data_IF_270674941954
#
_entry.id   IF_270674941954
#
_cell.length_a   1.000
_cell.length_b   1.000
_cell.length_c   1.000
_cell.angle_alpha   90.00
_cell.angle_beta   90.00
_cell.angle_gamma   90.00
#
_symmetry.space_group_name_H-M   'P 1'
#
loop_
_entity.id
_entity.type
_entity.pdbx_description
1 polymer ?
#
# COMPACT_ATOMS: atom_id res chain seq x y z
N UNK A 1 -40.75 -53.49 36.91
CA UNK A 1 -39.93 -54.08 37.54
C UNK A 1 -38.36 -53.77 37.00
N UNK A 2 -37.74 -53.05 38.08
CA UNK A 2 -36.22 -52.40 37.40
C UNK A 2 -35.54 -53.70 37.07
N UNK A 3 -34.26 -52.78 36.01
CA UNK A 3 -33.24 -53.60 35.64
C UNK A 3 -31.88 -52.49 35.72
N UNK A 4 -31.30 -52.97 36.11
CA UNK A 4 -30.01 -52.01 35.74
C UNK A 4 -28.32 -52.65 35.46
N UNK A 5 -27.68 -51.55 34.65
CA UNK A 5 -26.56 -51.82 33.84
C UNK A 5 -25.82 -50.82 34.15
N UNK A 6 -24.92 -50.32 34.72
CA UNK A 6 -23.71 -49.63 34.88
C UNK A 6 -22.66 -49.60 33.95
N UNK A 7 -22.44 -48.86 32.95
CA UNK A 7 -21.52 -48.04 32.35
C UNK A 7 -20.48 -46.80 33.03
N UNK A 8 -19.14 -47.44 32.86
CA UNK A 8 -17.85 -46.70 33.18
C UNK A 8 -17.87 -45.54 32.05
N UNK A 9 -16.85 -44.56 32.54
CA UNK A 9 -16.73 -43.42 32.09
C UNK A 9 -15.18 -44.00 31.42
N UNK A 10 -15.69 -43.65 30.13
CA UNK A 10 -14.37 -44.18 28.83
C UNK A 10 -13.73 -42.90 28.64
N UNK A 11 -12.01 -42.91 28.70
CA UNK A 11 -11.78 -41.25 28.54
C UNK A 11 -12.24 -40.35 27.40
N UNK A 12 -12.64 -39.04 27.38
CA UNK A 12 -12.25 -38.31 25.90
C UNK A 12 -10.96 -38.32 25.79
N UNK A 13 -11.32 -38.77 24.49
CA UNK A 13 -10.34 -37.95 23.41
C UNK A 13 -9.90 -36.72 22.94
N UNK A 14 -9.33 -36.22 23.49
CA UNK A 14 -8.95 -34.64 23.20
C UNK A 14 -9.00 -34.28 21.29
N UNK A 15 -9.78 -34.54 20.68
CA UNK A 15 -10.12 -34.27 19.33
C UNK A 15 -10.23 -32.50 19.08
N UNK A 16 -9.29 -31.67 19.12
CA UNK A 16 -9.30 -30.49 18.62
C UNK A 16 -10.02 -30.55 17.64
N UNK A 17 -11.12 -30.09 17.18
CA UNK A 17 -11.53 -29.78 15.48
C UNK A 17 -10.98 -28.63 15.25
N UNK A 18 -10.09 -28.62 14.34
CA UNK A 18 -9.33 -27.53 13.72
C UNK A 18 -10.07 -27.09 12.67
N UNK A 19 -10.37 -25.78 13.00
CA UNK A 19 -11.19 -25.02 11.45
C UNK A 19 -10.30 -24.38 10.92
N UNK A 20 -10.18 -24.16 9.40
CA UNK A 20 -9.62 -23.62 8.47
C UNK A 20 -10.53 -22.33 8.25
N UNK A 21 -9.58 -21.27 8.08
CA UNK A 21 -9.99 -19.92 7.76
C UNK A 21 -9.13 -19.60 6.52
N UNK A 22 -10.03 -18.55 5.65
CA UNK A 22 -9.37 -18.12 4.56
C UNK A 22 -9.27 -16.65 4.76
N UNK A 23 -8.81 -15.56 4.08
CA UNK A 23 -9.21 -14.12 3.89
C UNK A 23 -9.60 -14.13 2.95
N UNK A 24 -10.80 -13.62 2.56
CA UNK A 24 -11.76 -14.23 1.47
C UNK A 24 -11.78 -12.88 0.81
N UNK A 25 -11.69 -11.67 1.57
CA UNK A 25 -11.63 -10.29 0.49
C UNK A 25 -11.13 -8.79 1.15
N UNK A 26 -10.15 -8.17 0.32
CA UNK A 26 -9.86 -7.18 0.57
C UNK A 26 -10.65 -6.01 0.52
N UNK A 27 -11.31 -5.08 1.36
CA UNK A 27 -12.29 -3.36 0.88
C UNK A 27 -11.81 -2.50 1.18
N UNK A 28 -12.35 -1.90 0.01
CA UNK A 28 -12.10 -0.05 0.35
C UNK A 28 -13.34 0.42 0.42
N UNK A 29 -13.30 1.56 1.39
CA UNK A 29 -14.29 2.47 1.09
C UNK A 29 -13.59 3.74 1.15
N UNK A 30 -14.74 5.01 0.43
CA UNK A 30 -14.41 6.36 1.08
C UNK A 30 -15.33 6.59 1.41
N UNK A 31 -14.55 7.43 3.02
CA UNK A 31 -15.32 7.88 4.20
C UNK A 31 -16.41 8.63 3.95
N UNK A 32 -16.04 9.72 2.79
CA UNK A 32 -16.99 10.32 2.56
C UNK A 32 -18.36 10.24 1.57
N UNK A 33 -18.62 8.97 1.36
CA UNK A 33 -19.62 8.41 0.26
C UNK A 33 -20.29 7.23 0.92
N UNK A 34 -19.66 6.90 2.28
CA UNK A 34 -20.61 5.82 2.92
C UNK A 34 -22.24 6.04 3.48
N UNK A 35 -22.92 5.33 2.47
CA UNK A 35 -24.41 5.39 2.42
C UNK A 35 -24.90 3.97 3.82
N UNK A 36 -25.25 4.69 5.13
CA UNK A 36 -25.54 3.73 6.37
C UNK A 36 -26.67 3.15 6.06
N UNK A 37 -26.97 2.38 5.85
CA UNK A 37 -28.50 1.65 6.12
C UNK A 37 -27.84 -0.05 6.60
N UNK A 38 -28.07 0.00 7.95
CA UNK A 38 -27.87 -1.01 8.58
C UNK A 38 -29.34 -2.05 9.41
N UNK A 39 -29.70 -2.84 8.66
CA UNK A 39 -31.13 -3.49 9.33
C UNK A 39 -30.97 -3.48 10.58
N UNK A 40 -32.13 -2.87 11.28
CA UNK A 40 -32.18 -3.02 13.05
C UNK A 40 -32.21 -4.58 13.40
N UNK A 41 -32.47 -5.69 12.78
CA UNK A 41 -32.03 -6.71 13.34
C UNK A 41 -30.47 -7.24 13.57
N UNK A 42 -29.64 -6.29 12.26
CA UNK A 42 -28.16 -6.61 12.78
C UNK A 42 -27.44 -5.94 14.17
N UNK A 43 -28.12 -4.75 14.54
CA UNK A 43 -27.55 -3.93 15.93
C UNK A 43 -27.23 -4.67 17.14
N UNK A 44 -28.49 -5.55 16.88
CA UNK A 44 -28.09 -6.50 18.19
C UNK A 44 -27.05 -7.60 18.37
N UNK A 45 -26.39 -8.14 17.19
CA UNK A 45 -25.25 -8.60 17.33
C UNK A 45 -24.10 -8.07 17.16
N UNK A 46 -23.73 -6.44 16.89
CA UNK A 46 -23.04 -5.80 16.74
C UNK A 46 -22.25 -5.45 17.90
N UNK A 47 -23.47 -5.11 19.30
CA UNK A 47 -23.03 -4.98 20.47
C UNK A 47 -21.72 -5.46 21.18
N UNK A 48 -21.86 -6.44 20.71
CA UNK A 48 -20.70 -7.70 21.25
C UNK A 48 -19.34 -7.36 20.20
N UNK A 49 -19.51 -6.54 19.11
CA UNK A 49 -17.85 -6.83 18.04
C UNK A 49 -17.28 -5.80 18.33
N UNK A 50 -15.88 -6.50 18.73
CA UNK A 50 -15.12 -5.05 19.20
C UNK A 50 -14.01 -4.89 17.75
N UNK A 51 -13.71 -3.46 16.87
CA UNK A 51 -13.48 -3.29 15.50
C UNK A 51 -11.84 -2.95 15.74
N UNK A 52 -10.78 -3.48 15.41
CA UNK A 52 -9.59 -2.91 15.70
C UNK A 52 -9.47 -2.13 14.45
N UNK A 53 -8.75 -1.14 14.78
CA UNK A 53 -8.75 -0.17 13.66
C UNK A 53 -7.63 0.97 13.82
N UNK A 54 -7.04 1.62 12.86
CA UNK A 54 -5.80 2.15 13.37
C UNK A 54 -5.51 3.53 12.03
N UNK A 55 -4.54 4.12 12.16
CA UNK A 55 -4.94 5.48 11.41
C UNK A 55 -5.44 6.69 11.89
N UNK A 56 -5.79 7.79 11.39
CA UNK A 56 -6.31 8.88 11.97
C UNK A 56 -7.50 8.95 12.08
N UNK A 57 -8.35 8.04 11.22
CA UNK A 57 -9.44 7.82 11.15
C UNK A 57 -10.33 6.85 11.90
N UNK A 58 -9.46 6.22 13.01
CA UNK A 58 -9.79 5.64 14.08
C UNK A 58 -9.95 6.00 14.83
N UNK A 59 -9.17 7.47 15.37
CA UNK A 59 -9.77 8.47 16.00
C UNK A 59 -10.42 9.49 15.87
N UNK A 60 -10.77 9.91 14.50
CA UNK A 60 -11.76 10.91 14.05
C UNK A 60 -13.17 10.71 13.97
N UNK A 61 -13.24 9.37 13.66
CA UNK A 61 -14.58 8.52 13.46
C UNK A 61 -15.46 7.75 14.51
N UNK A 62 -14.10 7.52 15.38
CA UNK A 62 -14.55 6.73 16.69
C UNK A 62 -15.91 7.03 17.29
N UNK A 63 -16.58 8.21 17.09
CA UNK A 63 -18.09 7.93 18.13
C UNK A 63 -18.96 8.30 17.12
N UNK A 64 -18.81 8.35 15.42
CA UNK A 64 -19.54 8.43 14.28
C UNK A 64 -20.16 6.38 14.36
N UNK A 65 -19.03 6.27 14.75
CA UNK A 65 -19.42 4.33 14.46
C UNK A 65 -19.77 3.41 16.03
N UNK A 66 -19.37 4.10 16.86
CA UNK A 66 -20.37 3.90 18.13
C UNK A 66 -21.71 4.84 18.45
N UNK A 67 -21.69 5.40 17.60
CA UNK A 67 -23.59 6.41 17.47
C UNK A 67 -24.38 5.48 16.21
N UNK A 68 -23.97 5.62 15.37
CA UNK A 68 -24.70 5.32 14.10
C UNK A 68 -24.55 3.70 14.08
N UNK A 69 -23.32 2.78 14.41
CA UNK A 69 -23.31 1.50 14.73
C UNK A 69 -23.41 1.14 15.19
N UNK A 70 -24.03 0.69 16.63
CA UNK A 70 -22.96 0.46 18.00
C UNK A 70 -21.66 -0.22 18.49
N UNK A 71 -21.02 0.04 17.16
CA UNK A 71 -19.65 -0.48 17.31
C UNK A 71 -18.59 -0.07 17.97
N UNK A 72 -17.93 -0.19 19.08
CA UNK A 72 -16.82 0.39 19.75
C UNK A 72 -15.37 -0.11 18.63
N UNK A 73 -14.57 1.15 18.64
CA UNK A 73 -13.88 1.21 17.97
C UNK A 73 -12.65 0.76 19.21
N UNK A 74 -11.69 -0.22 18.98
CA UNK A 74 -10.19 -0.42 19.26
C UNK A 74 -9.27 0.22 18.72
N UNK A 75 -8.35 1.12 19.31
CA UNK A 75 -7.13 2.09 18.36
C UNK A 75 -6.08 1.34 18.46
N UNK A 76 -5.50 1.23 17.31
CA UNK A 76 -4.31 0.67 17.32
C UNK A 76 -3.35 1.60 16.57
N UNK A 77 -2.11 1.74 17.49
CA UNK A 77 -1.37 2.88 16.76
C UNK A 77 -0.95 2.67 15.26
N UNK A 78 -0.75 3.66 14.61
CA UNK A 78 -0.95 3.64 13.13
C UNK A 78 0.59 3.35 12.48
N UNK A 79 1.94 3.38 13.22
CA UNK A 79 2.90 3.40 13.19
C UNK A 79 3.74 1.38 13.26
N UNK A 80 3.09 1.21 14.57
CA UNK A 80 2.86 -0.65 15.10
C UNK A 80 2.16 -0.96 13.61
N UNK A 81 1.28 -0.98 13.45
CA UNK A 81 0.53 -1.18 12.42
C UNK A 81 0.85 -1.48 11.42
N UNK A 82 1.33 -0.40 10.34
CA UNK A 82 2.21 -0.65 9.28
C UNK A 82 3.32 -1.27 9.03
N UNK A 83 4.32 -1.26 10.55
CA UNK A 83 5.36 -2.10 10.37
C UNK A 83 5.21 -3.58 10.50
N UNK A 84 4.03 -3.79 11.25
CA UNK A 84 3.81 -5.17 11.54
C UNK A 84 3.42 -6.04 10.46
N UNK A 85 1.98 -5.18 9.64
CA UNK A 85 1.73 -5.60 8.31
C UNK A 85 2.82 -5.98 7.22
N UNK A 86 3.89 -4.85 7.59
CA UNK A 86 5.20 -4.76 6.44
C UNK A 86 5.83 -6.34 6.65
N UNK A 87 6.21 -6.16 7.86
CA UNK A 87 7.07 -7.35 8.31
C UNK A 87 6.40 -8.57 7.85
N UNK A 88 4.89 -8.70 8.15
CA UNK A 88 3.94 -10.37 7.99
C UNK A 88 4.10 -10.44 6.54
N UNK A 89 3.88 -9.36 5.68
CA UNK A 89 3.90 -9.53 4.25
C UNK A 89 5.21 -9.85 3.54
N UNK A 90 6.60 -9.51 4.36
CA UNK A 90 7.58 -9.98 3.42
C UNK A 90 7.68 -11.15 4.21
N UNK A 91 7.43 -11.39 4.75
CA UNK A 91 7.88 -12.67 5.44
C UNK A 91 6.82 -14.34 5.41
N UNK A 92 5.50 -14.05 5.23
CA UNK A 92 4.54 -15.26 4.88
C UNK A 92 4.22 -15.16 3.38
N UNK A 93 4.31 -14.17 2.54
CA UNK A 93 3.79 -14.14 1.33
C UNK A 93 5.58 -14.25 0.51
N UNK A 94 5.81 -15.22 -0.62
CA UNK A 94 6.33 -15.03 -1.55
C UNK A 94 6.30 -14.30 -2.67
N UNK A 95 7.45 -13.76 -2.88
CA UNK A 95 7.47 -12.58 -3.96
C UNK A 95 6.16 -11.30 -3.89
N UNK A 96 6.26 -11.24 -2.43
CA UNK A 96 5.70 -9.94 -1.99
C UNK A 96 6.37 -8.83 -2.55
N UNK A 97 7.73 -8.73 -2.18
CA UNK A 97 8.43 -7.44 -3.23
C UNK A 97 9.02 -7.88 -4.33
N UNK A 98 8.83 -6.43 -4.97
CA UNK A 98 9.87 -6.63 -6.37
C UNK A 98 10.18 -5.08 -6.36
N UNK A 99 10.63 -5.03 -8.18
CA UNK A 99 11.40 -3.41 -8.62
C UNK A 99 10.50 -3.22 -9.16
N UNK A 100 10.45 -2.36 -9.87
CA UNK A 100 9.56 -1.44 -11.31
C UNK A 100 10.60 -0.74 -11.36
N UNK A 101 11.23 -0.30 -12.76
CA UNK A 101 12.45 0.68 -13.19
C UNK A 101 12.58 0.73 -14.59
N UNK A 102 12.21 1.23 -15.00
CA UNK A 102 12.08 1.75 -16.64
C UNK A 102 11.39 0.78 -17.29
N UNK A 103 9.89 0.65 -16.67
CA UNK A 103 8.84 -0.58 -17.48
C UNK A 103 9.63 -1.86 -16.55
N UNK A 104 10.41 -2.24 -16.14
CA UNK A 104 10.82 -3.62 -15.88
C UNK A 104 10.29 -3.87 -14.25
N UNK A 105 9.20 -4.71 -14.23
CA UNK A 105 8.77 -5.21 -12.89
C UNK A 105 10.11 -6.58 -12.37
N UNK A 106 10.41 -6.74 -11.45
CA UNK A 106 11.67 -7.77 -11.05
C UNK A 106 10.50 -7.95 -9.56
N UNK A 107 10.86 -9.11 -9.90
CA UNK A 107 10.31 -10.14 -7.97
C UNK A 107 11.60 -9.56 -7.26
N UNK A 108 11.66 -9.45 -5.85
CA UNK A 108 12.95 -9.65 -4.97
C UNK A 108 12.49 -10.65 -4.08
N UNK A 109 12.96 -11.87 -4.47
CA UNK A 109 13.11 -12.49 -2.53
C UNK A 109 14.16 -11.91 -1.87
N UNK A 110 13.04 -11.92 -0.91
CA UNK A 110 14.20 -11.06 0.53
C UNK A 110 14.07 -12.60 1.25
N UNK A 111 15.57 -12.83 1.95
CA UNK A 111 15.76 -13.79 2.64
C UNK A 111 15.12 -13.35 4.19
N UNK A 112 14.45 -14.00 4.93
CA UNK A 112 13.61 -13.53 6.02
C UNK A 112 14.81 -13.58 7.00
N UNK A 113 16.09 -14.19 7.03
CA UNK A 113 17.13 -14.34 8.22
C UNK A 113 17.50 -12.99 7.58
N UNK A 114 17.88 -12.33 6.81
CA UNK A 114 17.85 -10.99 6.38
C UNK A 114 17.17 -10.00 6.11
N UNK A 115 15.97 -9.82 6.40
CA UNK A 115 14.80 -8.65 6.53
C UNK A 115 15.15 -7.04 6.70
N UNK A 116 15.78 -7.58 7.85
CA UNK A 116 16.17 -6.06 8.95
C UNK A 116 18.01 -5.26 8.19
N UNK A 117 18.16 -4.06 8.21
CA UNK A 117 17.28 -3.28 8.08
C UNK A 117 17.21 -2.56 6.69
N UNK A 118 15.48 -1.78 7.19
CA UNK A 118 15.01 -1.38 5.67
C UNK A 118 14.12 -0.02 6.29
N UNK A 119 14.03 0.88 4.83
CA UNK A 119 13.26 2.01 5.39
C UNK A 119 11.71 1.92 4.79
N UNK A 120 10.93 1.60 5.68
CA UNK A 120 9.87 1.82 5.16
C UNK A 120 9.14 3.35 4.81
N UNK A 121 8.53 3.07 3.29
CA UNK A 121 8.35 4.97 3.00
C UNK A 121 6.54 4.57 3.00
N UNK A 122 5.56 5.01 3.87
CA UNK A 122 4.21 4.98 3.71
C UNK A 122 4.16 6.01 3.01
N UNK A 123 3.06 6.85 1.72
CA UNK A 123 2.77 7.21 0.98
C UNK A 123 0.85 7.30 0.89
N UNK A 124 -0.09 7.72 2.10
CA UNK A 124 -0.94 8.30 2.05
C UNK A 124 -1.63 9.93 1.74
N UNK A 125 -2.12 10.39 2.72
CA UNK A 125 -2.26 11.14 2.46
C UNK A 125 -0.95 12.69 2.73
N UNK A 126 -0.50 12.39 3.65
CA UNK A 126 1.29 12.48 3.80
C UNK A 126 2.13 11.68 3.41
N UNK A 127 3.12 11.67 3.97
CA UNK A 127 3.96 10.52 3.58
C UNK A 127 4.81 10.50 5.57
N UNK A 128 5.32 8.87 5.78
CA UNK A 128 5.95 8.59 6.74
C UNK A 128 7.17 7.94 6.41
N UNK A 129 7.89 8.18 6.99
CA UNK A 129 9.75 7.19 6.52
C UNK A 129 10.44 6.91 8.08
N UNK A 130 9.91 5.05 7.76
CA UNK A 130 10.05 4.72 9.73
C UNK A 130 10.96 3.68 9.12
N UNK A 131 11.86 3.94 10.17
CA UNK A 131 13.57 2.77 9.75
C UNK A 131 12.90 1.72 10.61
N UNK A 132 13.22 0.58 10.11
CA UNK A 132 12.78 -0.75 10.67
C UNK A 132 14.24 -1.17 10.88
N UNK A 133 14.36 -1.96 12.25
CA UNK A 133 15.37 -2.85 12.53
C UNK A 133 14.85 -3.90 12.81
N UNK A 134 13.69 -4.66 13.18
CA UNK A 134 13.36 -5.64 14.08
C UNK A 134 11.98 -5.74 13.87
N UNK A 135 11.13 -6.84 14.10
CA UNK A 135 9.93 -6.79 14.40
C UNK A 135 9.86 -6.07 16.25
N UNK A 136 8.87 -5.22 15.66
CA UNK A 136 8.77 -3.85 17.01
C UNK A 136 9.28 -2.86 17.42
N UNK A 137 10.75 -3.12 16.42
CA UNK A 137 11.86 -2.30 17.14
C UNK A 137 12.02 -1.34 15.60
N UNK A 138 11.39 -0.17 15.73
CA UNK A 138 11.15 1.08 14.82
C UNK A 138 11.07 2.15 14.87
N UNK A 139 11.15 3.29 14.42
CA UNK A 139 11.07 4.58 14.55
C UNK A 139 11.26 5.39 13.45
N UNK A 140 10.28 6.56 13.60
CA UNK A 140 9.73 7.37 12.57
C UNK A 140 11.04 8.25 12.12
N UNK A 141 11.85 8.00 11.45
CA UNK A 141 13.06 9.12 11.24
C UNK A 141 12.47 10.14 10.50
N UNK A 142 11.28 10.09 9.82
CA UNK A 142 11.44 11.61 9.12
C UNK A 142 10.07 11.57 8.24
N UNK A 143 9.17 12.54 7.66
CA UNK A 143 8.05 12.49 6.95
C UNK A 143 8.71 13.64 5.83
N UNK A 144 7.32 13.37 5.10
CA UNK A 144 6.51 15.27 3.95
C UNK A 144 5.45 15.07 4.73
N UNK A 145 4.79 15.94 4.38
CA UNK A 145 3.39 17.04 4.00
C UNK A 145 2.52 16.92 2.44
N UNK A 146 4.10 16.34 1.78
CA UNK A 146 3.73 16.49 0.27
C UNK A 146 3.53 15.30 -0.12
N UNK A 147 2.13 14.80 -0.25
CA UNK A 147 2.06 13.22 -0.49
C UNK A 147 0.98 13.23 -1.49
N UNK A 148 0.24 12.14 -1.39
CA UNK A 148 -0.75 12.10 -1.95
C UNK A 148 -2.41 12.67 -2.08
N UNK A 149 -2.24 13.18 -0.73
CA UNK A 149 -3.25 14.72 -0.74
C UNK A 149 -2.49 15.80 -1.21
N UNK A 150 -1.86 16.20 -1.23
CA UNK A 150 -1.10 17.21 -2.03
C UNK A 150 -1.16 16.77 -3.60
N UNK A 151 -0.92 15.69 -4.02
CA UNK A 151 -0.91 15.46 -5.34
C UNK A 151 -2.27 15.67 -5.95
N UNK A 152 -3.41 14.74 -5.04
CA UNK A 152 -5.01 14.91 -5.04
C UNK A 152 -5.58 16.46 -5.27
N UNK A 153 -5.21 17.29 -3.98
CA UNK A 153 -5.60 18.61 -3.87
C UNK A 153 -5.55 19.50 -4.86
N UNK A 154 -3.88 19.54 -5.28
CA UNK A 154 -3.62 20.97 -6.28
C UNK A 154 -3.92 20.24 -7.59
N UNK A 155 -3.86 18.61 -8.08
CA UNK A 155 -4.25 17.75 -8.95
C UNK A 155 -5.89 18.82 -9.42
N UNK A 156 -6.78 18.63 -8.26
CA UNK A 156 -8.20 18.75 -8.45
C UNK A 156 -8.43 20.13 -8.53
N UNK A 157 -7.92 21.18 -7.74
CA UNK A 157 -7.73 22.86 -7.99
C UNK A 157 -7.04 23.02 -9.53
N UNK A 158 -6.23 22.20 -10.09
CA UNK A 158 -5.88 23.03 -10.97
C UNK A 158 -6.24 22.43 -12.23
N UNK A 159 -6.97 21.68 -12.50
CA UNK A 159 -7.90 20.71 -13.56
C UNK A 159 -9.32 20.11 -13.81
N UNK A 160 -9.52 20.70 -12.34
CA UNK A 160 -11.06 20.36 -12.18
C UNK A 160 -11.55 18.82 -11.96
N UNK A 161 -10.80 18.07 -12.11
CA UNK A 161 -11.00 16.22 -11.83
C UNK A 161 -12.25 16.56 -10.55
N UNK A 162 -12.38 15.25 -10.70
CA UNK A 162 -13.67 15.13 -9.93
C UNK A 162 -12.56 13.57 -8.78
N UNK A 163 -12.25 12.94 -9.04
CA UNK A 163 -11.13 11.81 -8.56
C UNK A 163 -10.36 11.44 -8.90
N UNK A 164 -9.63 11.11 -7.31
CA UNK A 164 -7.98 11.01 -7.71
C UNK A 164 -7.64 9.87 -8.76
N UNK A 165 -8.41 8.83 -9.05
CA UNK A 165 -8.19 7.74 -10.39
C UNK A 165 -8.23 8.30 -11.40
N UNK A 166 -8.98 9.61 -11.54
CA UNK A 166 -9.50 10.49 -13.16
C UNK A 166 -8.14 10.93 -13.09
N UNK A 167 -7.61 11.97 -12.44
CA UNK A 167 -6.20 12.45 -12.39
C UNK A 167 -5.28 11.97 -12.54
N UNK A 168 -4.93 10.42 -12.25
CA UNK A 168 -4.38 9.32 -12.31
C UNK A 168 -4.24 9.11 -13.81
N UNK A 169 -5.37 8.90 -14.46
CA UNK A 169 -6.02 8.29 -15.81
C UNK A 169 -5.16 9.63 -16.60
N UNK A 170 -5.34 10.79 -16.56
CA UNK A 170 -4.89 12.20 -16.58
C UNK A 170 -3.61 12.11 -17.43
N UNK A 171 -2.52 12.01 -15.81
CA UNK A 171 -1.31 12.12 -15.97
C UNK A 171 -0.43 11.09 -17.46
N UNK A 172 -1.41 9.64 -17.21
CA UNK A 172 -0.86 9.16 -18.10
C UNK A 172 -0.75 9.60 -19.32
N UNK A 173 -1.19 10.51 -19.84
CA UNK A 173 -1.76 10.76 -20.84
C UNK A 173 -1.12 12.77 -21.41
N UNK A 174 -0.42 13.31 -20.35
CA UNK A 174 0.12 14.18 -19.94
C UNK A 174 1.93 14.58 -20.84
N UNK A 175 2.22 15.49 -21.27
CA UNK A 175 3.70 15.53 -21.25
C UNK A 175 4.02 16.43 -20.04
N UNK A 176 4.94 16.37 -19.52
CA UNK A 176 5.42 17.18 -18.23
C UNK A 176 6.24 18.37 -19.03
N UNK A 177 7.17 18.11 -20.23
CA UNK A 177 7.62 19.20 -20.88
C UNK A 177 7.23 20.48 -21.16
N UNK A 178 5.53 20.17 -21.19
CA UNK A 178 4.93 21.59 -21.39
C UNK A 178 5.10 22.46 -20.07
N UNK A 179 5.04 22.08 -19.01
CA UNK A 179 5.29 23.04 -17.32
C UNK A 179 6.44 23.11 -17.18
N UNK A 180 6.82 21.49 -16.75
CA UNK A 180 8.42 21.81 -16.12
C UNK A 180 9.39 22.60 -16.98
N UNK A 181 10.51 23.20 -16.24
CA UNK A 181 11.67 23.52 -17.06
C UNK A 181 12.92 22.62 -16.45
N UNK A 182 13.66 22.10 -17.94
CA UNK A 182 14.36 21.16 -18.01
C UNK A 182 15.90 21.73 -18.49
N UNK A 183 16.72 20.82 -17.95
CA UNK A 183 18.27 21.04 -17.92
C UNK A 183 18.13 21.58 -19.16
N UNK A 184 17.57 21.43 -20.19
CA UNK A 184 18.12 21.65 -21.80
C UNK A 184 17.46 23.08 -21.97
N UNK A 185 16.51 23.39 -21.12
CA UNK A 185 15.67 24.64 -21.53
C UNK A 185 16.67 26.26 -20.82
N UNK A 186 17.58 25.60 -20.03
CA UNK A 186 18.23 26.40 -19.35
C UNK A 186 20.02 26.36 -19.89
N UNK A 187 20.55 25.10 -20.49
CA UNK A 187 21.68 25.28 -21.04
C UNK A 187 21.90 24.76 -22.15
N UNK A 188 20.70 24.20 -22.84
CA UNK A 188 20.76 23.89 -24.33
C UNK A 188 21.38 22.53 -24.56
N UNK A 189 21.55 21.79 -23.36
CA UNK A 189 21.90 20.01 -23.79
C UNK A 189 21.95 19.89 -22.44
N UNK A 190 22.78 19.02 -22.40
CA UNK A 190 23.23 18.74 -20.81
C UNK A 190 23.92 19.02 -20.23
N UNK A 191 24.11 18.97 -19.12
CA UNK A 191 24.89 19.95 -17.99
C UNK A 191 26.02 18.98 -17.76
N UNK A 192 26.69 18.68 -18.33
CA UNK A 192 27.94 17.54 -18.24
C UNK A 192 28.95 17.66 -17.34
N UNK A 193 29.20 18.92 -16.46
CA UNK A 193 30.03 19.46 -15.35
C UNK A 193 29.52 18.97 -14.10
N UNK A 194 28.14 18.72 -13.56
CA UNK A 194 27.65 17.79 -12.98
C UNK A 194 26.81 16.62 -13.40
N UNK A 195 26.70 16.37 -14.36
CA UNK A 195 26.55 14.76 -14.83
C UNK A 195 24.87 15.14 -14.81
N UNK A 196 24.19 16.06 -14.92
CA UNK A 196 22.50 16.38 -15.16
C UNK A 196 22.28 16.11 -16.63
N UNK A 197 21.17 15.15 -17.36
CA UNK A 197 21.18 14.95 -18.76
C UNK A 197 20.09 15.84 -19.05
N UNK A 198 19.95 16.39 -20.38
CA UNK A 198 19.23 17.69 -21.16
C UNK A 198 17.81 17.35 -20.45
N UNK A 199 17.14 16.55 -20.39
CA UNK A 199 15.94 15.73 -20.20
C UNK A 199 15.75 15.85 -18.97
N UNK A 200 16.55 15.92 -17.80
CA UNK A 200 16.26 16.27 -15.82
C UNK A 200 15.53 17.67 -15.79
N UNK A 201 14.69 17.47 -15.17
CA UNK A 201 13.89 18.64 -14.38
C UNK A 201 14.59 19.48 -13.22
N UNK A 202 14.59 20.43 -14.29
CA UNK A 202 15.45 21.32 -13.15
C UNK A 202 14.30 22.23 -12.31
N UNK A 203 13.52 22.72 -12.88
CA UNK A 203 12.21 23.31 -12.08
C UNK A 203 10.85 22.63 -11.90
N UNK A 204 10.26 21.87 -11.89
CA UNK A 204 8.65 21.61 -11.89
C UNK A 204 7.91 22.72 -11.79
N UNK A 205 6.81 23.18 -12.69
CA UNK A 205 5.95 23.87 -13.33
C UNK A 205 6.87 25.29 -13.57
N UNK A 206 8.11 25.56 -13.74
CA UNK A 206 9.11 26.57 -14.36
C UNK A 206 8.68 27.47 -15.26
N UNK A 207 8.01 26.71 -16.35
CA UNK A 207 7.50 27.27 -17.87
C UNK A 207 6.68 28.49 -17.69
N UNK A 208 5.59 27.99 -16.92
CA UNK A 208 4.87 29.01 -16.79
C UNK A 208 5.27 30.44 -16.13
N UNK A 209 6.47 30.61 -15.91
CA UNK A 209 6.67 31.86 -14.99
C UNK A 209 7.00 32.99 -16.24
N UNK A 210 7.52 32.41 -17.58
CA UNK A 210 7.94 33.01 -18.15
C UNK A 210 7.09 32.99 -19.75
N UNK A 211 6.03 32.49 -19.79
CA UNK A 211 5.17 31.83 -20.61
C UNK A 211 4.04 32.93 -20.58
N UNK A 212 3.57 33.52 -21.78
CA UNK A 212 1.88 34.27 -21.63
C UNK A 212 0.57 33.85 -21.63
N UNK A 213 1.06 32.48 -21.04
CA UNK A 213 0.50 31.90 -21.01
C UNK A 213 -0.85 31.42 -19.63
N UNK A 214 -1.74 31.14 -19.67
CA UNK A 214 -3.00 31.48 -18.42
C UNK A 214 -2.97 30.14 -18.50
N UNK A 215 -3.95 29.62 -16.84
CA UNK A 215 -4.28 28.01 -16.30
C UNK A 215 -4.62 27.28 -17.42
N UNK A 216 -5.87 28.05 -18.21
CA UNK A 216 -6.78 27.68 -19.14
C UNK A 216 -5.92 26.87 -20.79
N UNK A 217 -4.87 27.60 -20.90
CA UNK A 217 -3.99 27.49 -22.43
C UNK A 217 -3.35 26.01 -21.99
N UNK A 218 -3.23 25.61 -21.14
CA UNK A 218 -2.53 24.40 -20.52
C UNK A 218 -3.72 23.35 -20.18
N UNK A 219 -3.12 21.85 -20.78
CA UNK A 219 -4.04 20.69 -20.66
C UNK A 219 -3.89 19.69 -19.30
N UNK A 220 -5.23 19.56 -19.26
CA UNK A 220 -5.38 19.29 -17.79
C UNK A 220 -4.71 18.07 -17.72
N UNK A 221 -4.15 16.82 -18.63
CA UNK A 221 -3.10 16.12 -18.99
C UNK A 221 -1.63 16.17 -18.62
N UNK A 222 -1.06 17.30 -19.25
CA UNK A 222 0.07 17.90 -18.95
C UNK A 222 0.61 18.46 -17.56
N UNK A 223 -0.53 19.02 -16.69
CA UNK A 223 -0.81 19.59 -15.40
C UNK A 223 -0.49 18.38 -14.48
N UNK A 224 -1.29 17.28 -14.74
CA UNK A 224 -1.40 16.13 -14.19
C UNK A 224 -0.27 15.47 -13.83
N UNK A 225 0.58 15.55 -15.02
CA UNK A 225 2.15 14.87 -15.43
C UNK A 225 2.76 15.24 -14.70
N UNK A 226 3.12 16.73 -14.68
CA UNK A 226 3.76 17.02 -13.83
C UNK A 226 3.92 17.38 -12.30
N UNK A 227 2.69 17.68 -11.99
CA UNK A 227 1.83 17.13 -10.66
C UNK A 227 2.60 15.74 -10.27
N UNK A 228 2.06 14.70 -10.84
CA UNK A 228 2.87 13.27 -10.37
C UNK A 228 4.57 12.85 -10.08
N UNK A 229 5.38 13.16 -11.63
CA UNK A 229 6.76 13.59 -11.36
C UNK A 229 7.16 14.22 -10.13
N UNK A 230 6.59 15.55 -9.86
CA UNK A 230 7.26 16.79 -8.96
C UNK A 230 7.00 15.76 -7.53
N UNK A 231 5.76 15.24 -7.39
CA UNK A 231 5.21 14.93 -5.78
C UNK A 231 6.30 13.78 -5.69
N UNK A 232 6.39 12.27 -7.00
CA UNK A 232 7.21 11.41 -7.00
C UNK A 232 8.55 11.49 -6.80
N UNK A 233 9.25 12.53 -7.76
CA UNK A 233 10.85 12.57 -7.58
C UNK A 233 10.85 13.79 -6.26
N UNK A 234 9.99 14.50 -5.79
CA UNK A 234 10.47 14.97 -4.03
C UNK A 234 10.06 13.74 -2.97
N UNK A 235 9.25 12.75 -3.18
CA UNK A 235 9.61 11.46 -2.01
C UNK A 235 10.80 10.64 -2.56
N UNK A 236 10.89 10.10 -3.36
CA UNK A 236 11.94 9.64 -3.77
C UNK A 236 13.34 9.90 -3.08
N UNK A 237 13.96 11.46 -3.59
CA UNK A 237 14.90 12.44 -3.05
C UNK A 237 15.06 12.06 -1.92
N UNK A 238 14.12 12.68 -0.65
CA UNK A 238 13.65 12.73 0.92
C UNK A 238 13.83 10.82 1.31
N UNK A 239 13.01 10.25 0.35
CA UNK A 239 13.47 8.69 1.10
C UNK A 239 14.89 8.45 1.20
N UNK A 240 15.47 8.34 -0.05
CA UNK A 240 16.96 8.30 -0.52
C UNK A 240 18.04 8.99 0.58
N UNK A 241 17.70 10.45 0.63
CA UNK A 241 18.36 11.30 1.62
C UNK A 241 17.94 10.67 3.31
N UNK A 242 16.69 9.91 3.35
CA UNK A 242 16.98 9.48 4.53
C UNK A 242 17.47 7.87 5.07
N UNK A 243 17.44 6.86 3.93
CA UNK A 243 18.08 5.94 3.50
C UNK A 243 19.79 6.05 3.77
N UNK A 244 20.39 7.13 3.18
CA UNK A 244 22.03 7.66 2.99
C UNK A 244 22.02 7.74 4.74
N UNK A 245 21.39 8.66 5.30
CA UNK A 245 21.32 9.00 6.46
C UNK A 245 21.73 7.65 7.63
N UNK A 246 21.19 6.95 7.62
CA UNK A 246 20.50 5.87 8.27
C UNK A 246 21.69 4.45 7.38
N UNK A 247 21.89 4.51 6.05
CA UNK A 247 23.03 3.65 5.60
C UNK A 247 22.03 2.38 5.56
N UNK A 248 21.07 2.76 4.80
CA UNK A 248 19.87 1.64 4.33
C UNK A 248 20.09 1.40 2.47
N UNK A 249 20.31 0.33 2.14
CA UNK A 249 20.39 0.22 0.78
C UNK A 249 18.94 -0.41 0.33
N UNK A 250 17.58 -0.79 1.39
CA UNK A 250 16.28 -1.32 1.30
C UNK A 250 15.79 -0.23 1.51
N UNK A 251 15.28 -0.08 0.70
CA UNK A 251 13.52 1.44 0.32
C UNK A 251 12.61 0.24 -0.25
N UNK A 252 11.54 0.48 0.99
CA UNK A 252 10.02 -0.29 0.66
C UNK A 252 9.46 0.67 0.59
N UNK A 253 8.51 0.98 -0.54
CA UNK A 253 7.76 2.43 -0.41
C UNK A 253 6.05 1.56 -0.51
N UNK A 254 5.36 2.01 0.28
CA UNK A 254 4.28 1.88 0.96
C UNK A 254 3.01 2.34 0.07
N UNK A 255 1.70 2.13 0.50
CA UNK A 255 0.99 3.46 0.39
C UNK A 255 -0.16 3.29 -0.43
N UNK A 256 -1.36 3.61 -0.21
CA UNK A 256 -1.91 4.30 -1.42
C UNK A 256 -2.14 4.95 -2.64
N UNK A 257 -1.04 5.76 -2.17
CA UNK A 257 -0.71 6.38 -3.38
C UNK A 257 -0.27 5.98 -4.95
N UNK A 258 0.88 4.96 -4.66
CA UNK A 258 1.15 3.84 -5.52
C UNK A 258 0.35 3.49 -6.81
N UNK A 259 -0.23 2.29 -5.86
CA UNK A 259 -1.85 1.51 -6.41
C UNK A 259 -1.54 0.92 -7.56
N UNK A 260 -0.10 0.11 -7.51
CA UNK A 260 0.61 -0.16 -8.65
C UNK A 260 0.20 0.31 -9.98
N UNK A 261 0.67 1.95 -10.14
CA UNK A 261 0.69 2.51 -11.40
C UNK A 261 2.29 2.31 -12.01
N UNK A 262 2.36 1.65 -12.96
CA UNK A 262 3.71 1.15 -13.46
C UNK A 262 4.50 3.23 -13.30
N UNK A 263 4.02 3.89 -14.11
CA UNK A 263 4.65 4.94 -14.28
C UNK A 263 5.49 5.88 -12.74
N UNK A 264 4.12 5.98 -11.45
CA UNK A 264 4.50 6.68 -10.56
C UNK A 264 5.70 5.58 -9.95
N UNK A 265 6.08 4.63 -9.83
CA UNK A 265 7.17 3.42 -9.62
C UNK A 265 8.01 3.57 -9.92
N UNK A 266 8.01 3.79 -11.36
CA UNK A 266 9.20 4.39 -12.03
C UNK A 266 9.88 5.54 -12.00
N UNK A 267 9.22 6.65 -11.68
CA UNK A 267 9.30 8.07 -11.00
C UNK A 267 10.14 7.94 -9.98
N UNK A 268 9.67 7.48 -8.67
CA UNK A 268 9.93 7.07 -7.72
C UNK A 268 11.25 6.14 -7.81
N UNK A 269 11.76 5.13 -8.52
CA UNK A 269 12.41 4.47 -8.84
C UNK A 269 13.83 4.99 -9.00
N UNK A 270 13.51 5.98 -10.57
CA UNK A 270 14.51 6.56 -11.58
C UNK A 270 15.03 7.49 -10.15
N UNK A 271 14.34 8.80 -9.50
CA UNK A 271 14.22 9.49 -8.44
C UNK A 271 16.01 8.54 -7.35
N UNK A 272 15.39 7.60 -6.70
CA UNK A 272 16.26 6.74 -6.23
C UNK A 272 17.31 6.66 -6.55
N UNK A 273 17.12 5.85 -7.78
CA UNK A 273 18.66 5.21 -8.50
C UNK A 273 19.10 6.46 -8.94
N UNK A 274 18.62 7.58 -9.56
CA UNK A 274 19.53 8.79 -9.67
C UNK A 274 20.76 9.14 -8.97
N UNK A 275 20.00 9.79 -7.13
CA UNK A 275 20.34 10.20 -6.09
C UNK A 275 21.19 9.44 -5.43
N UNK A 276 21.03 7.93 -5.52
CA UNK A 276 22.32 6.69 -5.07
C UNK A 276 23.28 6.35 -5.73
N UNK A 277 23.01 6.65 -7.35
CA UNK A 277 23.94 5.67 -8.32
C UNK A 277 23.78 4.56 -8.58
N UNK A 278 23.06 4.12 -7.90
CA UNK A 278 22.20 2.42 -7.75
C UNK A 278 22.80 1.85 -6.65
N UNK A 279 23.26 2.61 -5.44
CA UNK A 279 23.92 1.76 -4.58
C UNK A 279 22.59 1.59 -3.75
N UNK A 280 20.76 2.05 -3.47
CA UNK A 280 19.66 1.99 -3.08
C UNK A 280 18.88 1.46 -4.04
N UNK A 281 17.81 0.57 -3.63
CA UNK A 281 16.82 0.17 -4.57
C UNK A 281 15.53 0.08 -3.96
N UNK A 282 14.53 1.20 -5.18
CA UNK A 282 13.35 1.46 -4.20
C UNK A 282 12.52 0.26 -4.86
N UNK A 283 11.84 -0.33 -3.88
CA UNK A 283 10.73 -1.84 -3.56
C UNK A 283 10.04 -1.09 -2.91
N UNK A 284 8.80 -2.05 -4.11
CA UNK A 284 7.05 -2.15 -3.79
C UNK A 284 6.45 -3.30 -2.99
N UNK A 285 5.46 -3.00 -2.71
CA UNK A 285 4.70 -4.77 -2.09
C UNK A 285 3.83 -4.53 -2.99
N UNK A 286 3.20 -5.98 -3.17
CA UNK A 286 2.04 -6.48 -3.98
C UNK A 286 0.51 -5.25 -3.27
N UNK A 287 1.14 -5.72 -1.87
CA UNK A 287 -0.45 -5.35 -0.76
C UNK A 287 -0.16 -4.29 -0.27
N UNK A 288 0.83 -3.07 -0.95
CA UNK A 288 1.21 -1.91 -0.56
C UNK A 288 0.27 -1.11 0.30
N UNK A 289 -0.82 -0.82 -0.22
CA UNK A 289 -2.17 -0.37 0.47
C UNK A 289 -3.00 -0.91 1.62
N UNK A 290 -2.46 -2.16 2.26
CA UNK A 290 -3.26 -2.82 2.97
C UNK A 290 -2.57 -3.14 4.41
N UNK A 291 -0.97 -2.15 4.28
CA UNK A 291 0.03 -2.57 6.08
C UNK A 291 -0.81 -2.20 6.93
N UNK A 292 -1.39 -0.84 6.86
CA UNK A 292 -2.30 -0.85 8.59
C UNK A 292 -3.38 -1.59 8.67
N UNK A 293 -3.94 -2.02 8.02
CA UNK A 293 -4.89 -2.96 8.24
C UNK A 293 -4.82 -4.84 9.04
N UNK A 294 -3.85 -4.72 8.04
CA UNK A 294 -3.26 -5.98 8.35
C UNK A 294 -2.44 -5.89 9.36
N UNK A 295 -1.59 -5.00 10.26
CA UNK A 295 -1.14 -4.85 11.09
C UNK A 295 -2.04 -4.90 12.57
N UNK A 296 -3.16 -4.18 12.62
CA UNK A 296 -4.80 -3.92 13.05
C UNK A 296 -5.15 -5.19 13.09
N UNK A 297 -5.04 -6.16 12.22
CA UNK A 297 -5.85 -7.98 12.26
C UNK A 297 -4.39 -8.45 13.24
N UNK A 298 -3.41 -8.36 12.78
CA UNK A 298 -2.59 -9.47 13.34
C UNK A 298 -2.57 -8.76 15.03
N UNK A 299 -2.77 -7.94 15.46
CA UNK A 299 -2.92 -7.31 16.55
C UNK A 299 -4.07 -8.19 17.92
N UNK A 300 -4.97 -8.61 16.72
CA UNK A 300 -5.86 -9.45 17.82
C UNK A 300 -5.32 -10.99 18.48
N UNK A 301 -4.36 -11.26 17.97
CA UNK A 301 -3.11 -12.50 18.12
C UNK A 301 -1.61 -11.84 19.06
N UNK A 302 -1.65 -11.27 19.49
CA UNK A 302 -0.74 -11.05 20.22
C UNK A 302 -0.83 -11.65 21.57
N UNK A 303 -1.56 -12.52 21.77
CA UNK A 303 -1.88 -13.89 23.21
C UNK A 303 -1.44 -15.04 22.28
N UNK A 304 -0.27 -15.11 20.93
CA UNK A 304 0.47 -16.85 20.62
C UNK A 304 1.28 -16.82 19.24
N UNK A 305 1.69 -16.01 19.09
CA UNK A 305 2.02 -15.54 17.58
C UNK A 305 3.52 -16.22 17.91
N UNK A 306 4.51 -16.50 18.46
CA UNK A 306 5.86 -17.83 18.32
C UNK A 306 4.95 -18.70 17.75
N UNK A 307 4.13 -19.92 17.72
CA UNK A 307 3.70 -20.94 16.78
C UNK A 307 3.15 -20.33 15.58
N UNK A 308 3.04 -19.41 14.85
CA UNK A 308 2.49 -19.30 13.76
C UNK A 308 3.35 -19.41 12.64
N UNK A 309 4.91 -18.92 12.96
CA UNK A 309 5.77 -19.53 12.09
C UNK A 309 6.32 -20.95 11.79
N UNK A 310 5.37 -21.90 12.85
CA UNK A 310 5.83 -23.45 12.67
C UNK A 310 5.16 -23.98 11.49
N UNK A 311 4.16 -23.13 11.27
CA UNK A 311 3.43 -23.64 10.35
C UNK A 311 2.84 -23.20 8.92
N UNK A 312 3.70 -24.42 7.97
CA UNK A 312 3.69 -23.74 6.45
C UNK A 312 2.50 -23.00 6.26
N UNK A 313 2.39 -21.75 5.01
CA UNK A 313 1.94 -21.35 4.53
C UNK A 313 2.06 -21.74 3.41
N UNK A 314 0.85 -21.92 2.47
CA UNK A 314 0.42 -22.53 1.40
C UNK A 314 0.03 -21.48 0.14
N UNK A 315 0.68 -21.47 -0.25
CA UNK A 315 0.37 -19.87 -1.63
C UNK A 315 -0.56 -21.24 -2.32
N UNK A 316 -2.13 -20.52 -2.63
CA UNK A 316 -2.63 -21.14 -3.79
C UNK A 316 -3.17 -20.01 -5.00
N UNK A 317 -1.96 -20.52 -6.55
CA UNK A 317 -2.43 -19.63 -7.41
C UNK A 317 -3.76 -20.37 -8.17
N UNK A 318 -4.71 -19.94 -8.56
CA UNK A 318 -5.55 -20.55 -9.37
C UNK A 318 -5.11 -20.41 -10.69
N UNK A 319 -4.53 -21.94 -10.96
CA UNK A 319 -4.28 -22.30 -12.10
C UNK A 319 -5.10 -22.46 -13.32
N UNK A 320 -4.73 -21.65 -14.51
CA UNK A 320 -5.11 -21.09 -15.53
C UNK A 320 -5.39 -22.40 -16.15
N UNK A 321 -6.25 -22.81 -17.09
CA UNK A 321 -6.68 -24.04 -17.35
C UNK A 321 -5.95 -25.04 -18.33
N UNK A 322 -5.88 -26.17 -18.40
CA UNK A 322 -4.27 -26.63 -19.06
C UNK A 322 -4.52 -26.71 -20.50
N UNK A 323 -3.60 -26.54 -20.97
CA UNK A 323 -3.39 -26.23 -22.53
C UNK A 323 -3.08 -27.34 -23.28
N UNK A 324 -3.80 -28.52 -23.70
CA UNK A 324 -4.28 -29.13 -24.84
C UNK A 324 -4.71 -28.49 -25.91
N UNK A 325 -4.48 -28.78 -27.41
CA UNK A 325 -4.85 -27.59 -28.64
C UNK A 325 -6.18 -27.83 -29.06
N UNK A 326 -6.54 -26.73 -29.22
CA UNK A 326 -7.54 -26.24 -29.89
C UNK A 326 -7.77 -24.88 -29.75
N UNK A 327 -8.13 -24.15 -31.12
CA UNK A 327 -8.09 -22.26 -31.38
C UNK A 327 -9.04 -21.63 -29.81
N UNK A 328 -7.91 -20.43 -30.24
CA UNK A 328 -8.57 -19.72 -29.62
C UNK A 328 -9.44 -19.16 -29.44
N UNK A 329 -10.75 -18.68 -28.79
CA UNK A 329 -11.66 -17.54 -28.61
C UNK A 329 -12.00 -17.31 -27.81
N UNK A 330 -11.40 -15.71 -27.79
CA UNK A 330 -11.56 -14.86 -26.12
C UNK A 330 -10.64 -13.49 -26.22
N UNK A 331 -11.85 -12.74 -25.84
CA UNK A 331 -10.85 -11.70 -25.87
C UNK A 331 -9.31 -11.49 -25.36
N UNK A 332 -8.79 -10.29 -25.91
CA UNK A 332 -6.86 -10.02 -25.57
C UNK A 332 -7.21 -9.98 -24.26
N UNK A 333 -6.00 -10.34 -22.90
CA UNK A 333 -5.80 -9.53 -21.66
C UNK A 333 -5.67 -8.49 -22.08
N UNK A 334 -6.81 -7.32 -21.89
CA UNK A 334 -6.57 -6.35 -21.32
C UNK A 334 -7.36 -6.07 -19.89
N UNK A 335 -6.64 -5.85 -19.17
CA UNK A 335 -7.65 -4.94 -17.86
C UNK A 335 -7.36 -5.69 -16.28
N UNK A 336 -6.49 -4.59 -15.93
CA UNK A 336 -6.39 -4.74 -14.43
C UNK A 336 -7.72 -5.23 -13.71
N UNK A 337 -7.48 -6.76 -13.22
CA UNK A 337 -8.02 -6.55 -11.59
C UNK A 337 -8.16 -8.32 -11.70
N UNK A 338 -6.58 -9.03 -11.40
CA UNK A 338 -6.26 -9.75 -10.84
C UNK A 338 -6.36 -9.84 -9.39
N UNK A 339 -7.48 -9.99 -8.68
CA UNK A 339 -7.52 -10.19 -7.43
C UNK A 339 -7.16 -11.30 -6.71
N UNK A 340 -5.26 -10.78 -6.36
CA UNK A 340 -4.31 -11.50 -5.64
C UNK A 340 -5.60 -11.72 -4.14
N UNK A 341 -6.27 -13.69 -4.01
CA UNK A 341 -6.62 -13.93 -2.88
C UNK A 341 -5.36 -14.07 -1.80
N UNK A 342 -5.27 -13.40 -0.39
CA UNK A 342 -4.12 -13.83 0.55
C UNK A 342 -5.19 -15.06 1.42
N UNK A 343 -4.41 -16.54 1.14
CA UNK A 343 -5.20 -17.59 1.96
C UNK A 343 -3.81 -17.12 3.41
N UNK A 344 -4.68 -17.11 4.10
CA UNK A 344 -4.12 -17.06 5.97
C UNK A 344 -4.80 -18.06 6.36
N UNK A 345 -4.15 -19.19 6.78
CA UNK A 345 -4.70 -20.22 7.69
C UNK A 345 -4.63 -19.88 9.26
N UNK A 346 -5.87 -19.66 9.50
CA UNK A 346 -5.93 -19.42 11.24
C UNK A 346 -6.32 -19.97 11.88
N UNK A 347 -6.02 -20.45 13.34
CA UNK A 347 -6.84 -21.42 14.41
C UNK A 347 -7.61 -20.26 14.93
N UNK A 348 -8.68 -20.06 14.86
CA UNK A 348 -9.99 -19.44 15.65
C UNK A 348 -11.40 -18.37 14.63
N UNK A 349 -12.18 -18.85 15.09
CA UNK A 349 -13.62 -18.38 15.12
C UNK A 349 -13.18 -16.66 14.93
N UNK A 350 -12.78 -16.40 13.96
CA UNK A 350 -12.81 -14.90 13.26
C UNK A 350 -13.41 -14.72 12.21
N UNK A 351 -14.37 -14.83 11.78
CA UNK A 351 -14.98 -14.02 10.89
C UNK A 351 -14.90 -12.77 10.82
N UNK A 352 -13.56 -11.66 10.34
CA UNK A 352 -13.72 -10.51 10.42
C UNK A 352 -13.10 -10.34 8.91
N UNK A 353 -14.09 -9.03 8.17
CA UNK A 353 -13.62 -7.79 6.72
C UNK A 353 -12.84 -7.19 7.22
N UNK A 354 -11.54 -7.55 6.66
CA UNK A 354 -10.93 -6.24 6.61
C UNK A 354 -11.11 -4.38 6.44
N UNK A 355 -10.86 -3.97 7.17
CA UNK A 355 -11.20 -2.47 6.51
C UNK A 355 -10.24 -1.67 6.86
N UNK A 356 -9.95 -0.74 5.58
CA UNK A 356 -8.59 0.37 5.68
C UNK A 356 -9.39 1.20 5.53
N UNK A 357 -9.45 2.14 7.04
CA UNK A 357 -9.53 3.49 7.60
C UNK A 357 -8.36 4.72 6.98
N UNK A 358 -9.00 5.26 5.87
CA UNK A 358 -7.69 6.35 5.66
C UNK A 358 -8.63 7.60 5.34
N UNK A 359 -7.41 9.04 5.72
CA UNK A 359 -8.42 10.34 5.88
C UNK A 359 -7.71 10.73 4.19
#
# INVERSE_FOLDING_TARGET
MLSSSKLKPSLCDNSVSRNKGKIRGQVRYNLGSMVWSVPLSTIAVLDRLKFKATGGGAYKFADMFKERLGVSIEKEDEMNCLVSGANFLLKAIHHEAFTHFKGQKKIVQIDHNDLFPYLLVNIGSGVSMIKVDGDGKYERVSGTNVGGGTFWGLGRLLTKCKSFDELLELSQQGDNRELDKLVEDIYGGDYSKIGLSKGTIAASFGKPISNNKELEDYRPEDISMSLLRMISNNIGQIAYLNALRFKLKRILFGGFFIRGHAYTMDTISDAVHFWSKGDAKAMFLRHEGFLGALGAFMSYEKHGLDDLMAHQFVERFPMGAPSEGGKIHGPSPGNLSDKASIVIDFDSDMLCSLYNIEI
#
